data_IF_579678192453
#
_entry.id   IF_579678192453
#
_cell.length_a   1.000
_cell.length_b   1.000
_cell.length_c   1.000
_cell.angle_alpha   90.00
_cell.angle_beta   90.00
_cell.angle_gamma   90.00
#
_symmetry.space_group_name_H-M   'P 1'
#
loop_
_entity.id
_entity.type
_entity.pdbx_description
1 polymer ?
#
# COMPACT_ATOMS: atom_id res chain seq x y z
N UNK A 1 -11.60 -21.10 -2.75
CA UNK A 1 -12.13 -19.51 -2.60
C UNK A 1 -12.53 -18.64 -1.48
N UNK A 2 -13.34 -19.30 -1.02
CA UNK A 2 -13.66 -18.58 0.12
C UNK A 2 -12.47 -18.03 1.38
N UNK A 3 -11.78 -19.27 1.76
CA UNK A 3 -10.74 -19.07 2.29
C UNK A 3 -9.33 -17.86 1.78
N UNK A 4 -9.53 -18.01 0.77
CA UNK A 4 -8.45 -17.12 0.25
C UNK A 4 -9.12 -15.73 0.41
N UNK A 5 -10.20 -15.08 0.43
CA UNK A 5 -10.82 -14.05 0.54
C UNK A 5 -10.79 -14.08 2.40
N UNK A 6 -11.12 -14.85 3.19
CA UNK A 6 -10.77 -15.04 4.57
C UNK A 6 -9.30 -14.44 4.89
N UNK A 7 -8.19 -14.77 4.54
CA UNK A 7 -6.96 -14.55 4.88
C UNK A 7 -6.65 -13.30 4.05
N UNK A 8 -7.38 -12.75 2.99
CA UNK A 8 -6.66 -11.33 2.58
C UNK A 8 -7.17 -10.32 3.23
N UNK A 9 -8.53 -10.78 3.71
CA UNK A 9 -9.39 -9.35 4.67
C UNK A 9 -8.89 -9.57 6.13
N UNK A 10 -8.20 -10.75 6.90
CA UNK A 10 -7.58 -10.42 7.54
C UNK A 10 -6.16 -9.83 7.70
N UNK A 11 -5.01 -10.44 6.84
CA UNK A 11 -4.36 -9.49 6.20
C UNK A 11 -4.32 -8.16 5.45
N UNK A 12 -5.22 -7.66 4.98
CA UNK A 12 -5.72 -6.20 5.44
C UNK A 12 -6.24 -5.37 6.59
N UNK A 13 -6.34 -5.84 7.17
CA UNK A 13 -7.48 -5.91 8.82
C UNK A 13 -6.27 -5.10 9.79
N UNK A 14 -5.58 -6.11 9.79
CA UNK A 14 -4.17 -6.13 10.44
C UNK A 14 -3.25 -5.08 10.45
N UNK A 15 -2.86 -5.20 8.86
CA UNK A 15 -2.06 -4.04 8.06
C UNK A 15 -2.99 -2.49 8.77
N UNK A 16 -3.72 -2.73 8.34
CA UNK A 16 -4.78 -1.39 8.65
C UNK A 16 -4.64 -0.34 10.06
N UNK A 17 -4.71 -1.72 10.93
CA UNK A 17 -4.64 -1.46 12.34
C UNK A 17 -3.06 -0.90 12.71
N UNK A 18 -1.85 -1.79 11.88
CA UNK A 18 -1.16 -0.85 12.31
C UNK A 18 -0.58 0.23 12.28
N UNK A 19 -0.01 1.03 13.84
CA UNK A 19 0.41 2.07 13.56
C UNK A 19 1.78 2.67 12.82
N UNK A 20 2.38 1.52 12.50
CA UNK A 20 3.00 1.76 11.24
C UNK A 20 2.57 2.55 9.55
N UNK A 21 1.40 1.53 9.82
CA UNK A 21 0.67 1.66 8.79
C UNK A 21 -0.16 3.33 8.54
N UNK A 22 -0.70 4.04 9.40
CA UNK A 22 -1.17 4.90 9.52
C UNK A 22 -0.22 6.05 9.07
N UNK A 23 1.60 5.60 10.03
CA UNK A 23 2.32 6.85 9.63
C UNK A 23 2.87 6.74 8.04
N UNK A 24 3.18 5.79 7.64
CA UNK A 24 2.97 5.55 5.82
C UNK A 24 2.00 6.05 5.73
N UNK A 25 0.82 5.91 5.36
CA UNK A 25 -0.55 6.44 4.68
C UNK A 25 -0.48 7.82 4.88
N UNK A 26 0.13 8.55 6.04
CA UNK A 26 -0.33 9.95 6.10
C UNK A 26 1.12 10.89 5.62
N UNK A 27 2.28 10.18 5.78
CA UNK A 27 3.78 10.67 5.27
C UNK A 27 3.47 10.22 3.73
N UNK A 28 3.32 9.14 3.17
CA UNK A 28 3.06 8.96 1.40
C UNK A 28 2.45 9.78 0.84
N UNK A 29 0.89 9.23 1.61
CA UNK A 29 -0.42 9.56 0.98
C UNK A 29 -0.23 10.90 1.06
N UNK A 30 0.27 11.85 2.15
CA UNK A 30 0.19 13.10 2.52
C UNK A 30 1.13 13.92 1.13
N UNK A 31 2.49 13.54 0.91
CA UNK A 31 3.61 13.85 0.29
C UNK A 31 2.67 13.78 -1.58
N UNK A 32 2.06 12.78 -1.49
CA UNK A 32 1.30 12.38 -3.23
C UNK A 32 0.49 13.38 -3.43
N UNK A 33 -0.54 13.47 -2.36
CA UNK A 33 -1.75 14.36 -2.24
C UNK A 33 -1.43 16.04 -2.73
N UNK A 34 -0.24 16.26 -1.84
CA UNK A 34 0.34 17.38 -2.06
C UNK A 34 1.23 17.87 -3.67
N UNK A 35 1.90 16.77 -3.67
CA UNK A 35 2.54 16.71 -4.93
C UNK A 35 1.05 17.04 -6.10
N UNK A 36 0.18 15.79 -6.22
CA UNK A 36 -0.91 15.82 -6.70
C UNK A 36 -1.50 17.40 -7.20
N UNK A 37 -2.25 17.67 -6.03
CA UNK A 37 -2.75 19.40 -5.50
C UNK A 37 -1.80 20.15 -6.60
N UNK A 38 -0.33 20.86 -5.87
CA UNK A 38 0.05 21.36 -6.63
C UNK A 38 0.61 20.95 -8.03
N UNK A 39 0.81 20.24 -8.58
CA UNK A 39 1.12 19.55 -10.39
C UNK A 39 -0.19 19.72 -10.59
N UNK A 40 -1.89 19.06 -10.77
CA UNK A 40 -2.87 19.50 -11.22
C UNK A 40 -2.98 21.16 -11.45
N UNK A 41 -2.72 22.68 -10.49
CA UNK A 41 -3.32 23.47 -10.49
C UNK A 41 -2.03 24.35 -11.39
N UNK A 42 -0.34 23.67 -11.45
CA UNK A 42 0.56 23.84 -11.76
C UNK A 42 0.29 23.82 -14.05
N UNK A 43 -0.52 22.88 -13.92
CA UNK A 43 -1.02 21.97 -15.34
C UNK A 43 -1.47 23.12 -15.67
N UNK A 44 -3.03 23.68 -15.06
CA UNK A 44 -3.66 24.18 -15.65
C UNK A 44 -3.38 26.08 -16.08
N UNK A 45 -1.67 26.14 -15.41
CA UNK A 45 -1.42 27.76 -16.05
C UNK A 45 -0.37 26.95 -16.95
N UNK A 46 0.61 26.22 -16.79
CA UNK A 46 1.51 25.93 -18.12
C UNK A 46 0.97 24.85 -19.09
N UNK A 47 0.11 23.89 -18.68
CA UNK A 47 -0.46 23.18 -19.75
C UNK A 47 0.51 21.89 -19.85
N UNK A 48 0.64 20.97 -20.92
CA UNK A 48 0.83 19.64 -20.48
C UNK A 48 2.69 19.70 -20.12
N UNK A 49 3.44 20.70 -20.18
CA UNK A 49 4.67 20.39 -19.19
C UNK A 49 4.56 20.74 -17.66
N UNK A 50 3.47 20.89 -17.34
CA UNK A 50 3.31 20.86 -15.56
C UNK A 50 3.04 19.10 -15.44
N UNK A 51 2.14 18.89 -15.81
CA UNK A 51 1.59 17.62 -15.80
C UNK A 51 3.03 16.50 -16.03
N UNK A 52 3.81 16.59 -17.30
CA UNK A 52 5.18 15.52 -17.11
C UNK A 52 6.41 16.04 -16.24
N UNK A 53 5.99 17.38 -15.72
CA UNK A 53 7.11 17.29 -14.44
C UNK A 53 6.71 16.59 -13.31
N UNK A 54 5.17 16.84 -12.98
CA UNK A 54 5.11 16.26 -11.80
C UNK A 54 4.47 14.94 -12.08
N UNK A 55 4.18 13.86 -13.14
CA UNK A 55 4.70 12.67 -13.18
C UNK A 55 6.43 12.11 -12.96
N UNK A 56 6.90 12.73 -13.67
CA UNK A 56 8.21 12.89 -13.16
C UNK A 56 8.07 12.36 -11.88
N UNK A 57 8.60 13.33 -11.34
CA UNK A 57 8.81 13.22 -9.96
C UNK A 57 7.96 12.53 -8.81
N UNK A 58 6.24 12.17 -9.00
CA UNK A 58 6.02 11.25 -8.33
C UNK A 58 6.23 9.80 -8.90
N UNK A 59 6.63 9.41 -10.26
CA UNK A 59 7.60 8.21 -10.77
C UNK A 59 9.04 8.15 -9.62
N UNK A 60 9.64 9.35 -9.19
CA UNK A 60 10.98 9.34 -9.02
C UNK A 60 10.62 9.12 -7.29
N UNK A 61 9.18 9.31 -6.53
CA UNK A 61 9.19 9.64 -4.79
C UNK A 61 8.90 7.92 -5.30
N UNK A 62 8.39 7.30 -5.83
CA UNK A 62 7.76 5.93 -5.79
C UNK A 62 8.92 5.02 -5.77
N UNK A 63 9.72 4.80 -6.71
CA UNK A 63 10.52 4.40 -6.71
C UNK A 63 11.65 4.41 -5.91
N UNK A 64 12.05 5.69 -4.70
CA UNK A 64 12.75 5.17 -3.90
C UNK A 64 11.74 5.16 -2.77
N UNK A 65 10.94 5.47 -2.41
CA UNK A 65 10.13 5.00 -0.92
C UNK A 65 9.09 3.57 -0.90
N UNK A 66 8.46 3.23 -2.14
CA UNK A 66 7.74 2.07 -2.55
C UNK A 66 8.32 0.92 -1.96
N UNK A 67 10.03 0.68 -2.45
CA UNK A 67 10.41 -0.80 -2.08
C UNK A 67 10.94 -0.71 -1.10
N UNK A 68 11.29 0.51 -0.28
CA UNK A 68 11.47 0.31 0.90
C UNK A 68 10.43 0.22 1.69
N UNK A 69 9.21 0.49 1.96
CA UNK A 69 8.21 0.76 2.71
C UNK A 69 7.61 -1.01 2.47
N UNK A 70 7.69 -1.75 1.25
CA UNK A 70 7.26 -2.61 0.89
C UNK A 70 7.75 -3.88 1.76
N UNK A 71 9.08 -3.62 1.73
CA UNK A 71 10.39 -4.71 2.93
C UNK A 71 9.97 -4.38 3.67
N UNK A 72 9.99 -3.11 4.41
CA UNK A 72 9.99 -2.94 6.02
C UNK A 72 8.48 -3.78 6.62
N UNK A 73 7.10 -3.49 5.65
CA UNK A 73 6.27 -3.74 5.96
C UNK A 73 5.68 -5.34 6.01
N UNK A 74 6.66 -6.05 4.84
CA UNK A 74 6.92 -7.54 4.78
C UNK A 74 7.63 -7.96 5.54
N UNK A 75 8.35 -7.61 6.06
CA UNK A 75 9.30 -8.28 7.21
C UNK A 75 9.02 -8.17 8.40
N UNK A 76 8.12 -7.48 9.11
CA UNK A 76 7.49 -7.18 10.08
C UNK A 76 6.42 -8.06 10.13
N UNK A 77 5.65 -7.86 9.50
CA UNK A 77 4.44 -9.35 9.11
C UNK A 77 4.94 -10.65 8.47
N UNK A 78 5.89 -11.05 7.96
CA UNK A 78 6.17 -12.07 7.96
C UNK A 78 7.57 -12.86 8.84
N UNK A 79 8.45 -12.10 10.19
CA UNK A 79 8.96 -12.09 10.66
C UNK A 79 8.14 -12.46 11.98
N UNK A 80 7.22 -11.57 12.56
CA UNK A 80 6.14 -11.78 13.71
C UNK A 80 5.32 -13.32 13.10
N UNK A 81 4.78 -13.18 12.17
CA UNK A 81 4.49 -14.58 12.08
C UNK A 81 5.18 -15.52 12.06
N UNK A 82 6.02 -16.31 11.46
CA UNK A 82 7.41 -17.03 12.31
C UNK A 82 7.47 -16.84 13.70
N UNK A 83 7.61 -15.84 14.19
CA UNK A 83 8.16 -16.23 15.61
C UNK A 83 6.70 -16.52 16.30
N UNK A 84 5.52 -16.23 15.77
CA UNK A 84 4.55 -16.55 16.90
C UNK A 84 4.03 -18.19 16.57
N UNK A 85 4.65 -18.96 15.57
CA UNK A 85 4.21 -20.14 15.02
C UNK A 85 3.47 -20.51 14.51
N UNK A 86 2.57 -19.52 13.47
CA UNK A 86 1.09 -19.31 13.16
C UNK A 86 1.47 -20.04 11.83
N UNK A 87 2.01 -20.79 11.10
CA UNK A 87 3.14 -21.70 10.07
C UNK A 87 2.30 -22.63 10.69
N UNK A 88 2.57 -23.51 11.58
CA UNK A 88 2.40 -24.83 12.28
C UNK A 88 1.11 -24.84 12.59
N UNK A 89 0.49 -23.72 13.09
CA UNK A 89 -0.95 -23.42 13.60
C UNK A 89 -1.47 -23.39 12.09
N UNK A 90 -1.46 -22.98 11.02
CA UNK A 90 -2.13 -23.10 9.82
C UNK A 90 -1.89 -23.95 9.23
N UNK A 91 -1.30 -25.04 9.47
CA UNK A 91 -1.30 -26.36 9.01
C UNK A 91 -2.08 -27.02 9.52
N UNK A 92 -2.35 -27.21 10.54
CA UNK A 92 -2.89 -27.98 11.67
C UNK A 92 -4.62 -27.75 10.94
N UNK A 93 -4.60 -26.56 10.51
CA UNK A 93 -6.06 -25.96 9.74
C UNK A 93 -6.40 -26.73 8.14
N UNK A 94 -7.79 -27.26 7.46
CA UNK A 94 -6.98 -27.65 6.48
C UNK A 94 -7.85 -26.37 4.75
N UNK A 95 -6.25 -25.85 5.18
CA UNK A 95 -6.19 -24.20 4.27
C UNK A 95 -4.79 -24.65 3.53
N UNK A 96 -5.04 -24.48 2.44
CA UNK A 96 -4.12 -25.00 1.01
C UNK A 96 -2.95 -24.11 1.04
N UNK A 97 -1.89 -24.02 1.11
CA UNK A 97 -0.96 -23.85 1.54
C UNK A 97 -0.76 -22.40 0.46
N UNK A 98 -1.38 -22.56 -0.76
CA UNK A 98 -1.48 -21.43 -2.42
C UNK A 98 -2.43 -20.66 -2.12
N UNK A 99 -3.67 -21.10 -1.39
CA UNK A 99 -4.55 -20.17 -1.18
C UNK A 99 -4.20 -19.16 0.24
N UNK A 100 -3.25 -19.72 1.08
CA UNK A 100 -2.74 -18.50 1.97
C UNK A 100 -1.80 -17.31 1.37
N UNK A 101 -0.40 -18.29 0.29
CA UNK A 101 0.34 -17.37 -0.32
C UNK A 101 0.09 -16.02 -1.14
N UNK A 102 -1.23 -16.59 -1.86
CA UNK A 102 -2.14 -15.28 -2.48
C UNK A 102 -2.59 -14.29 -2.25
N UNK A 103 -3.64 -15.21 -1.15
CA UNK A 103 -4.21 -13.89 -0.18
C UNK A 103 -3.56 -12.76 0.28
N UNK A 104 -2.47 -13.17 0.88
CA UNK A 104 -0.94 -12.26 2.10
C UNK A 104 -0.88 -11.55 0.76
N UNK A 105 -0.27 -11.59 -0.75
CA UNK A 105 0.34 -11.24 -1.27
C UNK A 105 -0.99 -10.29 -1.87
N UNK A 106 -1.94 -10.65 -2.36
CA UNK A 106 -3.48 -9.88 -2.50
C UNK A 106 -3.48 -8.76 -1.43
N UNK A 107 -3.69 -9.03 -0.32
CA UNK A 107 -4.23 -8.22 1.01
C UNK A 107 -2.39 -7.28 1.20
N UNK A 108 -1.63 -7.40 1.19
CA UNK A 108 -0.24 -6.36 0.76
C UNK A 108 -0.31 -5.55 -0.47
N UNK A 109 -0.38 -6.40 -1.52
CA UNK A 109 -1.19 -5.13 -2.80
C UNK A 109 -1.92 -3.93 -2.28
N UNK A 110 -3.00 -4.75 -2.40
CA UNK A 110 -4.14 -3.84 -1.75
C UNK A 110 -3.79 -2.47 -0.54
N UNK A 111 -3.03 -3.33 0.34
CA UNK A 111 -2.91 -2.27 1.35
C UNK A 111 -1.69 -0.94 0.95
N UNK A 112 -0.85 -1.48 0.62
CA UNK A 112 0.72 -0.86 -0.24
C UNK A 112 0.01 0.70 -0.92
N UNK A 113 -1.19 0.12 -1.87
CA UNK A 113 -1.40 1.11 -3.35
C UNK A 113 -3.07 1.98 -2.60
N UNK A 114 -3.66 1.68 -1.39
CA UNK A 114 -4.61 1.95 -1.30
C UNK A 114 -4.38 3.41 -0.74
N UNK A 115 -3.17 4.14 0.29
CA UNK A 115 -2.64 5.24 0.25
C UNK A 115 -2.57 6.17 -0.78
N UNK A 116 -1.86 5.80 -1.96
CA UNK A 116 -1.85 6.39 -3.11
C UNK A 116 -2.91 7.17 -3.76
N UNK A 117 -4.30 5.49 -4.23
CA UNK A 117 -5.23 5.63 -4.54
C UNK A 117 -6.02 6.86 -3.98
N UNK A 118 -6.07 6.94 -2.77
CA UNK A 118 -6.65 7.89 -1.85
C UNK A 118 -6.45 9.16 -1.78
N UNK A 119 -4.87 9.49 -2.00
CA UNK A 119 -4.03 10.61 -2.23
C UNK A 119 -5.13 11.31 -3.62
N UNK A 120 -4.72 10.12 -4.25
CA UNK A 120 -5.04 10.74 -5.78
C UNK A 120 -6.51 11.16 -5.93
N UNK A 121 -7.92 10.40 -5.16
CA UNK A 121 -8.96 10.48 -5.54
C UNK A 121 -8.74 12.19 -4.64
N UNK A 122 -8.74 12.59 -3.08
CA UNK A 122 -8.36 12.94 -2.31
C UNK A 122 -8.32 14.90 -3.46
N UNK A 123 -6.91 14.45 -4.16
CA UNK A 123 -6.65 15.68 -5.37
C UNK A 123 -7.18 16.01 -6.18
N UNK A 124 -7.96 15.27 -6.51
CA UNK A 124 -9.30 15.22 -7.45
C UNK A 124 -10.08 15.65 -6.67
N UNK A 125 -10.27 15.63 -5.65
CA UNK A 125 -11.97 16.45 -5.53
C UNK A 125 -11.64 18.36 -4.57
N UNK A 126 -10.48 18.10 -4.46
CA UNK A 126 -9.45 19.34 -4.23
C UNK A 126 -8.96 20.60 -4.85
N UNK A 127 -8.43 19.54 -5.90
CA UNK A 127 -7.44 20.59 -7.32
C UNK A 127 -8.89 20.83 -8.59
#
# INVERSE_FOLDING_TARGET
MRSFWHTAWLDISESVRARWFALYALVFGGLIAVLFIFGLTESRVMGFTGLSRMLVTFIQLTMAILPIFVLLSTVRSLAGDREAGVYEYMLSFPVSLGSWYWGRFAGRFLVVFLPVFAAMAISLAVG
#
